data_IF_994688968362
#
_entry.id   IF_994688968362
#
_cell.length_a   1.000
_cell.length_b   1.000
_cell.length_c   1.000
_cell.angle_alpha   90.00
_cell.angle_beta   90.00
_cell.angle_gamma   90.00
#
_symmetry.space_group_name_H-M   'P 1'
#
loop_
_entity.id
_entity.type
_entity.pdbx_description
1 polymer ?
#
# COMPACT_ATOMS: atom_id res chain seq x y z
N UNK A 1 -46.46 41.47 -33.25
CA UNK A 1 -45.89 41.23 -32.56
C UNK A 1 -44.92 40.26 -32.39
N UNK A 2 -43.75 40.58 -33.05
CA UNK A 2 -42.47 40.83 -32.20
C UNK A 2 -41.95 39.53 -31.42
N UNK A 3 -41.08 38.81 -31.84
CA UNK A 3 -39.39 39.75 -31.40
C UNK A 3 -38.37 38.87 -32.05
N UNK A 4 -37.71 39.59 -33.32
CA UNK A 4 -36.57 39.07 -33.69
C UNK A 4 -35.48 38.53 -32.58
N UNK A 5 -34.50 37.41 -31.82
CA UNK A 5 -33.47 37.69 -31.97
C UNK A 5 -32.15 36.39 -32.07
N UNK A 6 -31.36 37.01 -32.77
CA UNK A 6 -29.86 36.17 -33.52
C UNK A 6 -29.03 36.42 -32.04
N UNK A 7 -28.51 35.42 -32.18
CA UNK A 7 -27.50 34.86 -30.59
C UNK A 7 -26.33 34.20 -31.32
N UNK A 8 -25.59 35.36 -31.54
CA UNK A 8 -24.14 35.06 -31.84
C UNK A 8 -23.40 33.89 -31.86
N UNK A 9 -22.65 33.62 -33.12
CA UNK A 9 -21.78 32.69 -32.66
C UNK A 9 -20.30 33.44 -31.98
N UNK A 10 -19.83 32.60 -31.25
CA UNK A 10 -18.41 33.25 -30.65
C UNK A 10 -17.63 32.03 -30.96
N UNK A 11 -16.57 31.94 -31.42
CA UNK A 11 -15.17 31.45 -32.00
C UNK A 11 -14.54 32.22 -30.85
N UNK A 12 -13.40 31.29 -30.36
CA UNK A 12 -11.89 31.66 -30.11
C UNK A 12 -11.83 32.21 -28.44
N UNK A 13 -10.55 31.85 -27.46
CA UNK A 13 -9.21 31.02 -27.91
C UNK A 13 -9.26 30.77 -25.84
N UNK A 14 -8.17 29.65 -25.35
CA UNK A 14 -6.89 30.00 -25.04
C UNK A 14 -6.35 28.30 -25.25
N UNK A 15 -5.72 27.96 -25.91
CA UNK A 15 -4.78 27.17 -25.79
C UNK A 15 -3.26 27.93 -24.86
N UNK A 16 -2.83 27.50 -23.79
CA UNK A 16 -1.50 27.96 -23.27
C UNK A 16 -1.11 26.71 -23.12
N UNK A 17 0.16 26.17 -23.84
CA UNK A 17 0.89 25.46 -23.56
C UNK A 17 1.87 25.77 -22.09
N UNK A 18 2.13 25.80 -21.09
CA UNK A 18 2.77 25.54 -20.43
C UNK A 18 4.50 24.72 -20.24
N UNK A 19 5.18 25.08 -20.66
CA UNK A 19 6.28 24.36 -21.05
C UNK A 19 7.58 24.96 -20.13
N UNK A 20 7.39 24.12 -18.82
CA UNK A 20 8.61 23.88 -17.67
C UNK A 20 10.13 23.89 -18.45
N UNK A 21 10.29 24.25 -18.89
CA UNK A 21 12.30 24.23 -19.04
C UNK A 21 13.11 24.08 -18.17
N UNK A 22 12.91 22.86 -17.97
CA UNK A 22 14.18 22.99 -16.99
C UNK A 22 15.64 22.86 -17.47
N UNK A 23 15.99 23.96 -17.61
CA UNK A 23 17.43 24.02 -17.65
C UNK A 23 18.16 23.35 -17.05
N UNK A 24 19.23 21.93 -17.73
CA UNK A 24 20.25 21.43 -17.21
C UNK A 24 21.07 21.91 -18.11
N UNK A 25 22.28 22.92 -17.06
CA UNK A 25 23.52 23.42 -17.09
C UNK A 25 24.13 21.99 -17.60
N UNK A 26 25.13 21.57 -18.53
CA UNK A 26 25.30 20.54 -18.52
C UNK A 26 27.00 20.36 -18.07
N UNK A 27 27.66 19.16 -17.73
CA UNK A 27 28.78 18.65 -17.95
C UNK A 27 28.68 17.34 -18.90
N UNK A 28 29.84 17.24 -20.30
CA UNK A 28 29.08 17.01 -21.07
C UNK A 28 30.09 15.41 -21.70
N UNK A 29 29.44 14.74 -22.14
CA UNK A 29 30.30 13.97 -23.31
C UNK A 29 29.58 13.76 -24.39
N UNK A 30 29.85 14.13 -25.49
CA UNK A 30 29.69 13.99 -26.98
C UNK A 30 30.30 12.34 -27.36
N UNK A 31 29.70 11.35 -27.76
CA UNK A 31 30.22 10.82 -29.09
C UNK A 31 28.81 10.26 -30.00
N UNK A 32 28.27 11.25 -31.50
CA UNK A 32 28.06 10.71 -32.51
C UNK A 32 26.98 9.31 -32.49
N UNK A 33 25.33 10.70 -33.28
CA UNK A 33 25.01 9.60 -34.48
C UNK A 33 25.20 8.26 -35.03
N UNK A 34 23.83 7.61 -35.34
CA UNK A 34 23.65 7.40 -36.39
C UNK A 34 21.90 6.84 -36.74
N UNK A 35 21.71 7.49 -37.22
CA UNK A 35 20.22 7.22 -38.11
C UNK A 35 19.93 5.98 -38.03
N UNK A 36 18.72 5.32 -38.53
CA UNK A 36 17.93 4.64 -39.66
C UNK A 36 16.42 4.41 -39.36
N UNK A 37 15.26 5.08 -40.00
CA UNK A 37 13.77 4.92 -40.10
C UNK A 37 14.39 3.22 -40.83
N UNK A 38 13.44 2.59 -40.78
CA UNK A 38 12.47 1.45 -41.82
C UNK A 38 11.40 1.07 -41.18
N UNK A 39 10.37 1.31 -41.89
CA UNK A 39 9.01 0.71 -41.47
C UNK A 39 8.91 -0.70 -42.50
N UNK A 40 7.96 -1.40 -41.77
CA UNK A 40 6.97 -2.30 -41.89
C UNK A 40 7.47 -4.22 -41.89
N UNK A 41 6.23 -4.72 -40.90
CA UNK A 41 5.12 -5.66 -41.11
C UNK A 41 5.20 -6.63 -40.39
N UNK A 42 4.09 -7.12 -40.01
CA UNK A 42 3.76 -8.46 -39.66
C UNK A 42 4.71 -9.30 -39.77
N UNK A 43 4.46 -10.78 -38.67
CA UNK A 43 4.64 -11.86 -39.12
C UNK A 43 3.84 -12.76 -38.24
N UNK A 44 2.88 -13.48 -37.81
CA UNK A 44 2.46 -14.66 -37.20
C UNK A 44 2.77 -15.70 -37.26
N UNK A 45 2.92 -16.48 -35.74
CA UNK A 45 3.31 -17.46 -35.79
C UNK A 45 2.46 -18.28 -34.60
N UNK A 46 1.38 -19.28 -34.45
CA UNK A 46 1.03 -19.87 -33.86
C UNK A 46 1.29 -21.28 -33.42
N UNK A 47 2.01 -21.93 -32.12
CA UNK A 47 1.48 -23.46 -31.83
C UNK A 47 0.92 -23.50 -30.49
N UNK A 48 0.19 -23.74 -30.08
CA UNK A 48 -0.62 -25.14 -30.05
C UNK A 48 0.71 -26.62 -29.84
N UNK A 49 0.42 -27.42 -28.78
CA UNK A 49 -0.17 -27.69 -27.74
C UNK A 49 0.75 -29.22 -26.68
N UNK A 50 0.15 -28.79 -25.49
CA UNK A 50 -0.49 -30.37 -24.88
C UNK A 50 -0.65 -30.05 -23.63
N UNK A 51 -2.02 -30.55 -22.75
CA UNK A 51 -1.99 -31.17 -22.00
C UNK A 51 -1.16 -31.94 -20.46
N UNK A 52 -1.72 -32.27 -19.90
CA UNK A 52 -2.22 -33.26 -19.24
C UNK A 52 -3.15 -33.05 -17.76
N UNK A 53 -4.38 -33.88 -17.80
CA UNK A 53 -5.50 -34.00 -16.18
C UNK A 53 -5.44 -35.27 -15.63
N UNK A 54 -5.34 -34.80 -14.98
CA UNK A 54 -5.62 -36.43 -13.78
C UNK A 54 -6.20 -36.08 -12.72
N UNK A 55 -7.85 -36.33 -13.01
CA UNK A 55 -8.72 -36.14 -11.73
C UNK A 55 -8.48 -37.84 -11.77
N UNK A 56 -8.12 -38.27 -10.33
CA UNK A 56 -8.80 -39.37 -10.14
C UNK A 56 -9.16 -39.64 -8.55
N UNK A 57 -10.62 -39.23 -8.32
CA UNK A 57 -11.39 -39.72 -7.19
C UNK A 57 -11.14 -41.29 -6.90
N UNK A 58 -10.76 -41.44 -5.08
CA UNK A 58 -11.43 -42.68 -4.94
C UNK A 58 -11.64 -42.51 -3.18
N UNK A 59 -12.43 -42.48 -3.06
CA UNK A 59 -12.90 -42.70 -1.44
C UNK A 59 -12.75 -44.24 -0.88
N UNK A 60 -12.45 -44.30 0.39
CA UNK A 60 -13.15 -45.68 1.10
C UNK A 60 -12.98 -44.84 2.95
N UNK A 61 -14.19 -44.98 3.75
CA UNK A 61 -14.74 -44.92 4.90
C UNK A 61 -13.22 -45.74 5.86
N UNK A 62 -12.83 -45.19 7.37
CA UNK A 62 -13.23 -45.82 8.27
C UNK A 62 -13.39 -44.88 9.40
N UNK A 63 -14.59 -44.95 10.12
CA UNK A 63 -14.90 -44.15 11.16
C UNK A 63 -14.46 -44.61 12.26
N UNK A 64 -14.12 -43.60 13.17
CA UNK A 64 -13.86 -44.04 14.93
C UNK A 64 -14.42 -42.86 15.46
N UNK A 65 -15.12 -42.90 16.16
CA UNK A 65 -15.35 -42.23 17.22
C UNK A 65 -14.44 -41.87 18.29
N UNK A 66 -13.98 -40.92 18.81
CA UNK A 66 -12.99 -40.68 20.13
C UNK A 66 -13.39 -39.40 20.42
N UNK A 67 -14.12 -38.74 21.14
CA UNK A 67 -14.23 -37.47 21.59
C UNK A 67 -12.52 -38.06 23.16
N UNK A 68 -11.93 -37.31 23.15
CA UNK A 68 -10.87 -37.17 23.79
C UNK A 68 -9.95 -35.73 24.07
N UNK A 69 -10.09 -35.22 25.36
CA UNK A 69 -9.54 -34.30 25.48
C UNK A 69 -8.10 -34.67 25.90
N UNK A 70 -6.80 -34.96 25.36
CA UNK A 70 -5.62 -35.60 26.02
C UNK A 70 -4.69 -34.53 25.03
N UNK A 71 -3.91 -34.11 26.11
CA UNK A 71 -2.29 -33.38 26.18
C UNK A 71 -1.70 -34.69 25.47
N UNK A 72 -1.60 -33.61 23.94
CA UNK A 72 -0.60 -34.42 23.22
C UNK A 72 0.95 -33.84 23.39
N UNK A 73 2.14 -34.90 23.77
CA UNK A 73 3.55 -34.25 24.22
C UNK A 73 4.23 -33.04 23.08
N UNK A 74 4.71 -32.31 23.33
CA UNK A 74 5.74 -31.39 22.96
C UNK A 74 6.65 -32.27 22.28
N UNK A 75 6.47 -32.99 20.99
CA UNK A 75 7.93 -33.45 20.32
C UNK A 75 9.32 -31.92 20.21
N UNK A 76 9.80 -32.34 20.60
CA UNK A 76 11.13 -31.15 20.47
C UNK A 76 11.64 -30.90 18.84
N UNK A 77 10.27 -29.63 18.57
CA UNK A 77 11.02 -29.30 17.15
C UNK A 77 10.70 -27.74 16.37
N UNK A 78 9.57 -27.34 17.82
CA UNK A 78 9.00 -26.29 17.77
C UNK A 78 9.87 -25.57 18.22
N UNK A 79 10.90 -25.25 18.02
CA UNK A 79 11.90 -23.82 18.33
C UNK A 79 12.08 -22.93 16.82
N UNK A 80 11.13 -22.45 16.39
CA UNK A 80 10.42 -21.16 15.37
C UNK A 80 9.59 -20.56 16.94
N UNK A 81 10.42 -19.89 17.40
CA UNK A 81 9.52 -18.78 18.22
C UNK A 81 8.47 -18.08 17.34
N UNK A 82 7.67 -18.38 16.79
CA UNK A 82 6.77 -18.00 15.74
C UNK A 82 5.73 -17.10 17.05
N UNK A 83 6.31 -15.61 16.87
CA UNK A 83 5.79 -14.40 17.59
C UNK A 83 4.85 -14.20 16.72
N UNK A 84 3.20 -14.48 16.82
CA UNK A 84 2.32 -14.25 16.35
C UNK A 84 1.41 -12.93 16.71
N UNK A 85 0.99 -12.04 16.11
CA UNK A 85 0.00 -10.98 16.87
C UNK A 85 -1.15 -12.07 16.57
N UNK A 86 -2.54 -10.60 17.08
CA UNK A 86 -3.57 -11.21 17.09
C UNK A 86 -3.87 -11.27 15.73
N UNK A 87 -4.42 -12.06 14.82
CA UNK A 87 -5.10 -12.30 14.00
C UNK A 87 -6.57 -11.34 13.41
N UNK A 88 -6.89 -10.32 12.51
CA UNK A 88 -7.83 -10.24 12.18
C UNK A 88 -8.33 -10.38 10.30
N UNK A 89 -9.48 -9.96 10.77
CA UNK A 89 -10.24 -10.36 9.89
C UNK A 89 -10.78 -8.54 8.80
N UNK A 90 -10.69 -8.87 7.67
CA UNK A 90 -10.44 -7.81 6.80
C UNK A 90 -11.89 -7.07 6.21
N UNK A 91 -12.10 -6.31 5.85
CA UNK A 91 -13.06 -5.70 5.48
C UNK A 91 -13.04 -5.16 4.07
N UNK A 92 -13.81 -6.03 2.94
CA UNK A 92 -13.85 -6.04 1.40
C UNK A 92 -14.25 -4.73 1.04
N UNK A 93 -15.15 -4.17 1.92
CA UNK A 93 -16.32 -2.52 1.29
C UNK A 93 -15.18 -1.89 0.81
N UNK A 94 -15.83 -0.81 -0.30
CA UNK A 94 -15.25 0.21 -0.57
C UNK A 94 -15.10 1.11 0.56
N UNK A 95 -13.94 1.64 1.18
CA UNK A 95 -13.38 3.10 1.80
C UNK A 95 -15.00 3.98 1.66
N UNK A 96 -15.48 3.91 3.07
CA UNK A 96 -16.60 5.23 2.75
C UNK A 96 -15.33 6.25 3.39
N UNK A 97 -16.40 7.86 3.38
CA UNK A 97 -15.49 9.05 3.75
C UNK A 97 -15.36 9.27 5.25
N UNK A 98 -15.53 8.46 6.00
CA UNK A 98 -15.35 8.24 7.41
C UNK A 98 -13.90 7.12 7.45
N UNK A 99 -14.02 6.43 6.77
CA UNK A 99 -12.79 5.80 6.40
C UNK A 99 -11.23 6.54 5.75
N UNK A 100 -11.77 7.17 4.90
CA UNK A 100 -11.03 7.95 4.20
C UNK A 100 -10.23 9.14 5.68
N UNK A 101 -10.82 9.53 5.89
CA UNK A 101 -10.99 10.44 7.60
C UNK A 101 -10.06 9.78 8.56
N UNK A 102 -10.26 8.58 8.65
CA UNK A 102 -9.54 8.19 10.07
C UNK A 102 -8.03 7.27 9.63
N UNK A 103 -8.15 7.05 7.77
CA UNK A 103 -6.94 6.26 6.97
C UNK A 103 -6.08 7.96 7.33
N UNK A 104 -6.24 8.86 6.72
CA UNK A 104 -5.14 9.84 7.27
C UNK A 104 -5.30 10.11 8.22
N UNK A 105 -5.69 10.52 9.02
CA UNK A 105 -5.82 10.65 10.67
C UNK A 105 -4.35 9.28 11.20
N UNK A 106 -4.96 7.97 10.85
CA UNK A 106 -3.37 7.11 11.14
C UNK A 106 -2.44 7.23 10.29
N UNK A 107 -2.58 7.86 9.36
CA UNK A 107 -0.95 8.26 8.59
C UNK A 107 -0.80 9.38 9.00
N UNK A 108 -1.32 10.33 9.50
CA UNK A 108 -0.56 11.11 9.99
C UNK A 108 0.02 11.32 11.48
N UNK A 109 -0.64 10.15 12.17
CA UNK A 109 -0.13 10.10 13.81
C UNK A 109 1.10 8.96 13.60
N UNK A 110 1.29 8.36 12.52
CA UNK A 110 2.54 7.42 12.02
C UNK A 110 3.57 8.08 11.81
N UNK A 111 3.33 9.30 11.25
CA UNK A 111 4.46 10.54 10.80
C UNK A 111 4.41 10.74 11.86
N UNK A 112 3.93 11.66 12.71
CA UNK A 112 3.87 12.35 13.97
C UNK A 112 5.14 11.26 15.22
N UNK A 113 4.41 10.25 14.94
CA UNK A 113 5.37 9.54 16.34
C UNK A 113 6.86 8.68 15.59
N UNK A 114 6.53 8.51 14.61
CA UNK A 114 7.95 8.35 13.90
C UNK A 114 9.17 9.60 13.79
N UNK A 115 8.46 10.92 13.53
CA UNK A 115 9.46 11.60 13.79
C UNK A 115 9.57 12.14 15.23
N UNK A 116 8.80 11.91 16.00
CA UNK A 116 9.23 12.09 17.34
C UNK A 116 10.09 11.29 18.09
N UNK A 117 10.66 10.12 17.31
CA UNK A 117 10.95 8.88 17.94
C UNK A 117 10.08 8.10 18.35
N UNK A 118 8.94 8.18 18.61
CA UNK A 118 8.29 7.28 19.57
C UNK A 118 7.43 6.33 18.76
N UNK A 119 8.65 5.45 18.46
CA UNK A 119 8.14 4.68 17.20
C UNK A 119 6.52 3.23 17.64
N UNK A 120 6.72 2.86 19.35
CA UNK A 120 5.68 2.16 19.78
C UNK A 120 4.32 2.41 19.65
N UNK A 121 4.03 3.97 19.52
CA UNK A 121 2.79 4.64 19.90
C UNK A 121 2.32 4.33 18.24
N UNK A 122 3.02 3.74 17.28
CA UNK A 122 2.44 3.49 16.17
C UNK A 122 1.71 2.39 15.77
N UNK A 123 2.25 1.33 16.37
CA UNK A 123 2.33 0.11 16.17
C UNK A 123 0.63 -0.70 16.04
N UNK A 124 0.16 0.31 17.36
CA UNK A 124 -1.50 0.04 17.77
C UNK A 124 -2.15 -0.17 16.29
N UNK A 125 -2.00 1.07 15.48
CA UNK A 125 -2.37 1.44 14.68
C UNK A 125 -1.83 0.35 13.16
N UNK A 126 -1.67 -0.78 13.37
CA UNK A 126 -0.44 -1.38 12.06
C UNK A 126 -0.99 -3.09 12.17
N UNK A 127 -0.70 -2.96 10.96
CA UNK A 127 -0.82 -4.73 10.74
C UNK A 127 -0.17 -5.16 9.85
N UNK A 128 0.27 -6.58 10.71
CA UNK A 128 1.65 -6.82 9.48
C UNK A 128 1.22 -8.18 8.91
N UNK A 129 1.58 -8.70 7.68
CA UNK A 129 0.97 -9.13 6.83
C UNK A 129 1.72 -10.94 7.33
N UNK A 130 1.06 -12.01 7.77
CA UNK A 130 1.37 -13.29 8.51
C UNK A 130 0.98 -14.30 7.42
N UNK A 131 1.30 -14.86 6.64
CA UNK A 131 1.24 -15.67 5.57
C UNK A 131 0.35 -14.94 4.21
N UNK A 132 -0.87 -15.94 4.73
CA UNK A 132 -2.14 -15.34 3.27
C UNK A 132 -2.81 -14.03 4.47
N UNK A 133 -2.57 -14.11 5.57
CA UNK A 133 -3.11 -13.38 6.51
C UNK A 133 -2.96 -12.16 7.10
N UNK A 134 -3.14 -10.83 7.75
CA UNK A 134 -3.25 -9.80 8.51
C UNK A 134 -2.87 -10.43 10.02
N UNK A 135 -2.44 -9.63 11.14
CA UNK A 135 -2.25 -10.10 12.56
C UNK A 135 -2.20 -8.56 13.23
N UNK A 136 -2.22 -8.09 13.88
CA UNK A 136 -2.05 -6.89 14.87
C UNK A 136 -0.65 -6.76 15.15
N UNK A 137 -0.59 -5.50 15.09
CA UNK A 137 0.77 -5.64 15.62
C UNK A 137 1.20 -4.52 17.30
N UNK A 138 0.25 -5.16 18.01
CA UNK A 138 0.12 -4.69 19.07
C UNK A 138 0.46 -5.58 20.71
N UNK A 139 0.55 -6.83 20.25
CA UNK A 139 1.03 -7.81 21.02
C UNK A 139 2.77 -7.50 21.78
N UNK A 140 3.16 -7.63 23.03
CA UNK A 140 4.22 -6.87 23.57
C UNK A 140 5.54 -6.88 22.64
N UNK A 141 5.85 -8.38 22.26
CA UNK A 141 6.57 -8.76 21.59
C UNK A 141 6.87 -8.03 19.84
N UNK A 142 5.64 -8.37 19.37
CA UNK A 142 5.45 -7.85 17.84
C UNK A 142 5.15 -6.35 18.36
N UNK A 143 5.59 -5.48 18.98
CA UNK A 143 5.25 -4.21 19.27
C UNK A 143 6.90 -3.91 19.11
N UNK A 144 7.74 -4.49 20.13
CA UNK A 144 8.91 -3.99 19.60
C UNK A 144 10.08 -4.27 18.60
N UNK A 145 9.47 -5.33 17.53
CA UNK A 145 9.63 -5.69 16.41
C UNK A 145 9.54 -4.43 15.38
N UNK A 146 8.32 -4.46 15.55
CA UNK A 146 7.71 -3.05 14.81
C UNK A 146 8.31 -1.25 14.86
N UNK A 147 8.76 -1.24 16.23
CA UNK A 147 8.99 -0.17 16.64
C UNK A 147 10.55 -0.33 16.27
N UNK A 148 11.14 -1.27 16.30
CA UNK A 148 12.40 -1.45 15.85
C UNK A 148 12.63 -1.28 14.07
N UNK A 149 11.85 -1.81 13.34
CA UNK A 149 11.97 -1.53 11.81
C UNK A 149 11.41 -0.24 11.88
N UNK A 150 10.78 -0.22 12.13
CA UNK A 150 10.16 2.00 12.27
C UNK A 150 11.25 2.82 12.40
N UNK A 151 12.18 2.30 13.18
CA UNK A 151 13.38 3.13 13.87
C UNK A 151 14.45 3.11 12.68
N UNK A 152 14.26 1.84 11.99
CA UNK A 152 15.26 1.27 11.25
C UNK A 152 15.22 2.02 10.20
N UNK A 153 14.05 2.63 9.44
CA UNK A 153 13.70 3.35 8.50
C UNK A 153 13.61 4.31 8.30
N UNK A 154 13.52 4.94 9.47
CA UNK A 154 13.42 6.30 9.29
C UNK A 154 15.11 6.60 9.89
N UNK A 155 15.46 6.18 10.97
CA UNK A 155 17.47 6.03 10.94
C UNK A 155 17.83 6.42 9.55
N UNK A 156 17.86 5.48 8.37
CA UNK A 156 18.09 5.46 7.30
C UNK A 156 17.83 6.41 6.43
N UNK A 157 17.10 7.39 6.55
CA UNK A 157 16.56 8.31 5.97
C UNK A 157 17.62 9.37 6.48
N UNK A 158 17.62 10.27 7.10
CA UNK A 158 18.74 11.40 7.65
C UNK A 158 18.23 12.38 8.03
N UNK A 159 16.95 11.81 8.24
CA UNK A 159 16.41 13.37 8.19
C UNK A 159 16.32 14.23 9.37
N UNK A 160 16.92 15.88 9.58
CA UNK A 160 16.90 16.90 10.57
C UNK A 160 16.23 16.82 11.63
N UNK A 161 16.18 17.28 12.93
CA UNK A 161 15.23 17.37 13.62
C UNK A 161 14.16 19.00 13.01
N UNK A 162 14.83 19.97 12.52
CA UNK A 162 14.47 20.73 11.32
C UNK A 162 13.36 20.09 9.93
N UNK A 163 14.03 19.54 9.89
CA UNK A 163 13.01 18.70 8.47
C UNK A 163 12.02 18.14 9.18
N UNK A 164 12.37 17.55 10.33
CA UNK A 164 10.91 16.50 10.96
C UNK A 164 9.79 17.59 11.66
N UNK A 165 10.23 18.85 12.10
CA UNK A 165 9.51 19.31 12.55
C UNK A 165 8.48 20.38 11.24
N UNK A 166 9.02 20.33 10.08
CA UNK A 166 8.56 21.05 9.14
C UNK A 166 7.53 19.47 8.35
N UNK A 167 7.74 18.57 8.23
CA UNK A 167 7.24 17.63 8.07
C UNK A 167 5.94 17.22 8.77
N UNK A 168 6.05 17.42 10.14
CA UNK A 168 4.74 17.16 11.06
C UNK A 168 3.89 18.36 10.97
N UNK A 169 4.55 19.53 10.44
CA UNK A 169 3.44 20.67 10.08
C UNK A 169 2.27 20.61 8.67
N UNK A 170 3.65 20.25 7.76
CA UNK A 170 2.66 19.27 6.65
C UNK A 170 2.01 18.40 6.23
N UNK A 171 2.58 17.08 7.02
CA UNK A 171 1.72 15.88 6.95
C UNK A 171 0.51 15.83 8.04
N UNK A 172 -0.56 16.84 7.96
CA UNK A 172 -1.33 16.82 8.97
C UNK A 172 -2.77 16.42 8.24
N UNK A 173 -3.47 15.46 8.96
CA UNK A 173 -4.42 14.43 8.60
C UNK A 173 -5.25 15.11 7.32
N UNK A 174 -5.60 16.58 7.17
CA UNK A 174 -6.39 17.05 6.19
C UNK A 174 -5.52 17.41 4.92
N UNK A 175 -4.57 17.21 4.97
CA UNK A 175 -3.61 17.24 3.92
C UNK A 175 -3.37 16.09 3.39
N UNK A 176 -3.50 14.94 3.92
CA UNK A 176 -3.69 13.61 3.37
C UNK A 176 -4.61 13.00 2.84
N UNK A 177 -4.74 12.57 1.47
CA UNK A 177 -5.22 11.85 0.94
C UNK A 177 -5.51 10.58 0.92
N UNK A 178 -6.53 9.62 1.28
CA UNK A 178 -6.66 8.19 0.93
C UNK A 178 -7.30 7.86 -0.28
N UNK A 179 -6.65 7.62 -1.00
CA UNK A 179 -6.79 6.91 -2.58
C UNK A 179 -7.59 5.52 -2.08
N UNK A 180 -8.26 4.97 -2.44
CA UNK A 180 -9.07 3.74 -2.05
C UNK A 180 -8.24 2.33 -3.18
N UNK A 181 -8.30 1.40 -3.46
CA UNK A 181 -8.34 0.34 -4.86
C UNK A 181 -9.70 -0.30 -4.65
N UNK A 182 -10.86 -0.60 -3.80
CA UNK A 182 -12.30 -0.84 -3.97
C UNK A 182 -11.99 -2.31 -3.27
N UNK A 183 -11.10 -2.72 -2.83
CA UNK A 183 -11.07 -4.30 -2.19
C UNK A 183 -11.01 -4.10 -0.79
N UNK A 184 -11.10 -2.89 0.17
CA UNK A 184 -10.75 -2.96 1.17
C UNK A 184 -9.13 -2.45 1.68
N UNK A 185 -8.53 -2.28 0.28
CA UNK A 185 -7.13 -1.49 0.92
C UNK A 185 -6.99 -0.04 0.00
N UNK A 186 -5.95 0.80 0.51
CA UNK A 186 -5.91 1.53 0.47
C UNK A 186 -4.76 2.21 -0.01
N UNK A 187 -4.02 3.48 -0.59
CA UNK A 187 -2.42 3.97 -0.40
C UNK A 187 -2.59 5.44 0.23
N UNK A 188 -2.11 5.76 0.75
CA UNK A 188 -1.72 7.46 1.01
C UNK A 188 -1.25 8.60 0.13
N UNK A 189 -1.55 9.14 0.10
CA UNK A 189 -1.15 10.02 -0.89
C UNK A 189 -0.61 11.63 -0.47
N UNK A 190 0.00 12.23 -0.49
CA UNK A 190 0.34 13.79 -0.25
C UNK A 190 0.50 14.99 -1.12
N UNK A 191 -0.54 15.75 -1.57
CA UNK A 191 -0.22 16.86 -3.17
C UNK A 191 0.05 15.77 -4.21
N UNK A 192 -0.47 14.61 -4.48
CA UNK A 192 -0.77 13.61 -5.38
C UNK A 192 0.69 13.07 -5.42
N UNK A 193 1.68 13.02 -4.71
CA UNK A 193 3.12 11.97 -4.52
C UNK A 193 2.36 10.91 -3.48
N UNK A 194 2.55 9.48 -3.87
CA UNK A 194 2.66 8.76 -2.86
C UNK A 194 3.56 8.68 -1.78
N UNK A 195 2.78 8.15 -0.28
CA UNK A 195 4.13 8.10 0.63
C UNK A 195 4.37 7.09 0.68
N UNK A 196 4.10 6.44 0.00
CA UNK A 196 4.97 4.77 -0.04
C UNK A 196 4.05 4.05 1.31
N UNK A 197 2.76 4.42 2.00
CA UNK A 197 2.31 3.89 2.79
C UNK A 197 0.83 3.05 2.21
N UNK A 198 0.93 1.94 2.96
CA UNK A 198 -0.99 1.21 2.53
C UNK A 198 -1.60 1.16 3.27
N UNK A 199 -2.91 1.46 3.52
CA UNK A 199 -3.91 0.42 4.15
C UNK A 199 -4.61 -0.31 3.79
N UNK A 200 -5.28 -0.94 4.79
CA UNK A 200 -6.39 -2.35 4.40
C UNK A 200 -7.67 -1.99 5.89
N UNK A 201 -8.46 -2.08 5.66
CA UNK A 201 -9.76 -1.89 6.62
C UNK A 201 -9.59 -3.55 6.93
N UNK A 202 -9.77 -3.22 8.49
CA UNK A 202 -9.87 -4.24 9.50
C UNK A 202 -11.50 -4.07 10.11
N UNK A 203 -11.88 -5.33 9.90
CA UNK A 203 -13.68 -5.55 10.22
C UNK A 203 -13.50 -4.95 11.85
N UNK A 204 -14.45 -3.90 12.46
CA UNK A 204 -14.49 -3.50 13.55
C UNK A 204 -13.79 -2.57 14.11
N UNK A 205 -13.02 -2.45 13.29
CA UNK A 205 -11.90 -0.91 13.85
C UNK A 205 -11.53 0.02 12.94
N UNK A 206 -11.79 -0.57 11.84
CA UNK A 206 -11.62 0.52 10.35
C UNK A 206 -10.13 0.57 9.29
N UNK A 207 -9.55 1.57 8.94
CA UNK A 207 -8.51 1.65 8.15
C UNK A 207 -7.24 1.48 9.07
N UNK A 208 -6.41 0.36 9.04
CA UNK A 208 -4.94 0.48 9.56
C UNK A 208 -3.83 0.60 8.86
N UNK A 209 -2.69 0.35 8.93
CA UNK A 209 -1.50 0.63 7.64
C UNK A 209 -0.92 -0.76 7.80
N UNK A 210 -0.77 -1.08 7.17
CA UNK A 210 -0.57 -2.35 6.05
C UNK A 210 1.26 -1.97 6.23
N UNK A 211 2.25 -2.74 6.97
CA UNK A 211 3.14 -3.05 7.12
C UNK A 211 4.15 -3.98 6.30
N UNK A 212 4.33 -3.49 5.04
CA UNK A 212 4.85 -5.03 3.42
C UNK A 212 5.46 -4.45 4.06
N UNK A 213 6.31 -6.04 4.63
CA UNK A 213 8.19 -6.00 4.96
C UNK A 213 8.60 -6.04 6.45
N UNK A 214 7.63 -6.96 7.46
CA UNK A 214 7.93 -7.35 8.34
C UNK A 214 9.45 -8.63 8.15
#
# INVERSE_FOLDING_TARGET
>A
MSTFMRKNRSVSIIAAAGVLAFGLAGCGASNEAKKDDSASKETTTASETKEDSTSSESSASSSDGGSDSGSGAVTGDDLGSSVHGTPVELDETPFTEEDKQKGAQVVADFFTSSLDKRFEDACPNMVVRNGDGYERADTEEIRKQCAAQNEKILSSQGISEEQAEQMKQMLTPENIEIEPNGDGTAKATFQGQDLGLSLVKVKGEGPLLDLRNW
#
